data_IF_974790750012
#
_entry.id   IF_974790750012
#
_cell.length_a   1.000
_cell.length_b   1.000
_cell.length_c   1.000
_cell.angle_alpha   90.00
_cell.angle_beta   90.00
_cell.angle_gamma   90.00
#
_symmetry.space_group_name_H-M   'P 1'
#
loop_
_entity.id
_entity.type
_entity.pdbx_description
1 polymer ?
#
# COMPACT_ATOMS: atom_id res chain seq x y z
N UNK A 1 16.66 43.36 -39.60
CA UNK A 1 17.72 42.35 -38.28
C UNK A 1 16.59 43.23 -37.17
N UNK A 2 16.49 42.03 -37.06
CA UNK A 2 16.62 40.38 -36.00
C UNK A 2 15.64 39.82 -35.70
N UNK A 3 15.18 38.49 -36.24
CA UNK A 3 14.43 38.12 -36.27
C UNK A 3 13.94 37.32 -34.77
N UNK A 4 12.48 37.43 -34.72
CA UNK A 4 12.34 37.22 -33.22
C UNK A 4 12.05 35.47 -32.79
N UNK A 5 12.39 35.04 -32.53
CA UNK A 5 13.05 33.86 -32.28
C UNK A 5 11.93 33.23 -31.35
N UNK A 6 11.10 32.24 -31.89
CA UNK A 6 10.22 31.70 -30.86
C UNK A 6 10.04 31.13 -29.89
N UNK A 7 8.86 31.28 -28.92
CA UNK A 7 9.04 31.38 -27.14
C UNK A 7 9.37 29.54 -26.73
N UNK A 8 9.68 28.29 -27.26
CA UNK A 8 9.23 27.40 -27.14
C UNK A 8 10.39 26.88 -25.92
N UNK A 9 11.48 28.08 -25.42
CA UNK A 9 12.36 27.87 -24.28
C UNK A 9 11.99 28.69 -22.86
N UNK A 10 10.92 29.05 -23.28
CA UNK A 10 10.34 29.97 -21.96
C UNK A 10 9.26 28.82 -21.20
N UNK A 11 10.32 27.94 -20.15
CA UNK A 11 9.44 27.08 -19.97
C UNK A 11 9.02 27.89 -18.40
N UNK A 12 7.71 28.63 -17.88
CA UNK A 12 7.17 28.65 -16.83
C UNK A 12 6.61 27.52 -16.05
N UNK A 13 7.82 27.13 -15.12
CA UNK A 13 7.37 25.80 -14.18
C UNK A 13 6.26 26.59 -13.04
N UNK A 14 5.05 26.44 -13.33
CA UNK A 14 3.91 26.73 -12.16
C UNK A 14 4.34 26.09 -10.72
N UNK A 15 5.27 26.11 -10.04
CA UNK A 15 5.76 25.62 -8.53
C UNK A 15 4.13 24.68 -8.08
N UNK A 16 3.42 25.61 -8.26
CA UNK A 16 2.43 25.12 -7.62
C UNK A 16 1.65 23.67 -7.86
N UNK A 17 1.75 23.17 -9.30
CA UNK A 17 1.34 22.14 -9.76
C UNK A 17 2.86 20.81 -9.94
N UNK A 18 3.77 21.58 -9.78
CA UNK A 18 5.13 20.55 -9.34
C UNK A 18 4.92 19.48 -8.87
N UNK A 19 3.65 19.25 -7.96
CA UNK A 19 3.43 18.14 -6.83
C UNK A 19 3.10 17.22 -7.61
N UNK A 20 2.23 17.32 -8.62
CA UNK A 20 1.13 16.83 -9.28
C UNK A 20 1.50 15.90 -10.61
N UNK A 21 2.55 16.15 -11.11
CA UNK A 21 3.80 15.98 -11.78
C UNK A 21 4.54 14.94 -11.56
N UNK A 22 5.33 14.52 -10.46
CA UNK A 22 5.64 12.98 -10.44
C UNK A 22 4.79 12.01 -10.24
N UNK A 23 3.23 12.02 -9.15
CA UNK A 23 2.40 11.37 -9.21
C UNK A 23 1.97 10.80 -10.40
N UNK A 24 1.66 11.97 -11.61
CA UNK A 24 1.15 11.54 -13.14
C UNK A 24 2.34 11.26 -14.15
N UNK A 25 3.40 10.86 -13.68
CA UNK A 25 4.34 10.38 -14.64
C UNK A 25 4.35 8.74 -13.88
N UNK A 26 4.34 8.73 -12.62
CA UNK A 26 4.34 6.97 -12.35
C UNK A 26 2.92 6.39 -12.73
N UNK A 27 1.81 7.43 -12.62
CA UNK A 27 1.16 6.77 -13.37
C UNK A 27 0.69 5.38 -14.64
N UNK A 28 1.47 6.97 -15.50
CA UNK A 28 1.68 6.64 -16.86
C UNK A 28 2.39 5.46 -17.21
N UNK A 29 3.89 5.50 -16.48
CA UNK A 29 4.72 4.72 -16.20
C UNK A 29 3.76 2.89 -15.94
N UNK A 30 2.86 3.07 -14.80
CA UNK A 30 1.82 2.14 -14.44
C UNK A 30 1.11 1.36 -15.57
N UNK A 31 0.46 2.19 -15.59
CA UNK A 31 -0.37 1.63 -17.20
C UNK A 31 0.09 1.01 -18.19
N UNK A 32 1.31 1.55 -18.34
CA UNK A 32 2.01 1.33 -19.72
C UNK A 32 2.38 -0.45 -19.20
N UNK A 33 3.26 -0.49 -17.93
CA UNK A 33 3.45 -1.88 -17.79
C UNK A 33 2.45 -2.82 -17.44
N UNK A 34 1.44 -2.11 -17.38
CA UNK A 34 -0.02 -3.11 -17.44
C UNK A 34 -0.28 -3.82 -18.56
N UNK A 35 -0.34 -2.56 -19.46
CA UNK A 35 -0.96 -2.97 -20.74
C UNK A 35 0.04 -4.12 -21.78
N UNK A 36 0.95 -3.64 -21.01
CA UNK A 36 2.56 -4.69 -21.52
C UNK A 36 2.24 -6.04 -21.25
N UNK A 37 2.40 -6.19 -19.70
CA UNK A 37 2.00 -7.47 -19.02
C UNK A 37 0.48 -8.22 -19.54
N UNK A 38 -0.60 -7.57 -19.82
CA UNK A 38 -1.64 -8.08 -20.22
C UNK A 38 -1.86 -8.15 -21.74
N UNK A 39 -0.87 -7.61 -22.20
CA UNK A 39 -0.87 -8.62 -24.01
C UNK A 39 0.36 -9.58 -24.12
N UNK A 40 1.29 -9.96 -23.13
CA UNK A 40 2.33 -10.46 -23.63
C UNK A 40 1.92 -11.95 -22.38
N UNK A 41 1.20 -11.57 -21.24
CA UNK A 41 0.75 -12.68 -20.52
C UNK A 41 -0.13 -12.94 -20.36
N UNK A 42 -1.56 -12.10 -21.00
CA UNK A 42 -2.79 -11.97 -20.39
C UNK A 42 -3.26 -13.20 -21.61
N UNK A 43 -3.00 -12.34 -23.00
CA UNK A 43 -3.71 -12.98 -24.47
C UNK A 43 -2.98 -14.55 -24.16
N UNK A 44 -2.12 -15.24 -24.03
CA UNK A 44 -1.90 -16.65 -23.96
C UNK A 44 -2.84 -17.19 -23.09
N UNK A 45 -2.87 -16.88 -21.96
CA UNK A 45 -3.61 -16.84 -20.76
C UNK A 45 -5.24 -17.20 -20.68
N UNK A 46 -5.68 -16.17 -21.49
CA UNK A 46 -7.21 -15.92 -21.60
C UNK A 46 -7.26 -17.07 -23.02
N UNK A 47 -6.16 -17.46 -24.71
CA UNK A 47 -7.00 -18.40 -25.06
C UNK A 47 -6.63 -20.13 -24.27
N UNK A 48 -5.68 -20.37 -23.59
CA UNK A 48 -5.56 -21.46 -22.90
C UNK A 48 -7.10 -21.71 -22.33
N UNK A 49 -7.76 -20.91 -21.39
CA UNK A 49 -9.09 -21.13 -20.94
C UNK A 49 -9.98 -21.11 -21.84
N UNK A 50 -10.15 -20.58 -23.04
CA UNK A 50 -11.36 -20.38 -23.89
C UNK A 50 -11.03 -21.80 -24.85
N UNK A 51 -9.82 -22.73 -24.56
CA UNK A 51 -9.94 -23.89 -24.85
C UNK A 51 -10.10 -24.88 -24.04
N UNK A 52 -10.23 -24.19 -23.06
CA UNK A 52 -10.35 -25.76 -22.30
C UNK A 52 -9.52 -26.23 -21.76
N UNK A 53 -8.19 -25.88 -22.15
CA UNK A 53 -7.20 -26.27 -21.27
C UNK A 53 -7.02 -25.96 -19.82
N UNK A 54 -7.24 -24.97 -19.28
CA UNK A 54 -7.29 -24.44 -18.05
C UNK A 54 -8.73 -23.87 -17.81
N UNK A 55 -9.75 -24.26 -16.34
CA UNK A 55 -10.34 -23.69 -15.65
C UNK A 55 -10.06 -22.45 -14.94
N UNK A 56 -10.98 -20.90 -15.61
CA UNK A 56 -10.67 -20.19 -14.35
C UNK A 56 -10.91 -20.34 -13.05
N UNK A 57 -10.42 -21.31 -12.29
CA UNK A 57 -10.99 -21.48 -10.51
C UNK A 57 -10.07 -20.82 -10.50
N UNK A 58 -10.41 -19.05 -9.81
CA UNK A 58 -10.07 -18.41 -9.31
C UNK A 58 -9.92 -18.45 -8.09
N UNK A 59 -10.62 -19.79 -7.49
CA UNK A 59 -11.20 -20.19 -5.82
C UNK A 59 -10.71 -21.61 -6.48
N UNK A 60 -9.42 -21.81 -6.19
CA UNK A 60 -9.06 -23.53 -5.74
C UNK A 60 -9.72 -24.36 -4.39
N UNK A 61 -9.53 -25.37 -3.74
CA UNK A 61 -10.22 -25.99 -2.76
C UNK A 61 -9.57 -25.95 -1.51
N UNK A 62 -8.54 -24.84 -1.48
CA UNK A 62 -8.27 -24.05 -0.49
C UNK A 62 -7.93 -23.15 -0.23
N UNK A 63 -9.18 -22.33 -0.88
CA UNK A 63 -9.35 -20.86 -0.71
C UNK A 63 -9.56 -20.71 1.12
N UNK A 64 -8.77 -19.52 1.77
CA UNK A 64 -8.26 -19.35 2.89
C UNK A 64 -9.29 -18.20 3.12
N UNK A 65 -10.47 -18.12 2.92
CA UNK A 65 -11.77 -16.87 2.64
C UNK A 65 -11.25 -15.89 4.08
N UNK A 66 -11.42 -17.31 5.03
CA UNK A 66 -11.35 -16.32 6.45
C UNK A 66 -9.74 -15.13 6.89
N UNK A 67 -8.49 -15.69 5.86
CA UNK A 67 -7.75 -14.54 5.74
C UNK A 67 -7.89 -13.71 4.88
N UNK A 68 -8.52 -13.72 3.80
CA UNK A 68 -8.43 -13.02 2.75
C UNK A 68 -9.64 -11.58 3.25
N UNK A 69 -10.96 -12.10 4.03
CA UNK A 69 -11.38 -11.36 4.02
C UNK A 69 -11.65 -10.60 5.94
N UNK A 70 -10.59 -11.43 6.72
CA UNK A 70 -10.66 -10.78 7.79
C UNK A 70 -9.19 -9.81 7.16
N UNK A 71 -8.33 -9.75 6.33
CA UNK A 71 -7.26 -8.75 6.16
C UNK A 71 -7.75 -7.33 5.30
N UNK A 72 -9.19 -8.01 4.12
CA UNK A 72 -9.78 -6.59 4.14
C UNK A 72 -10.36 -5.82 4.47
N UNK A 73 -11.15 -6.35 5.98
CA UNK A 73 -12.07 -6.16 6.89
C UNK A 73 -10.93 -5.55 8.10
N UNK A 74 -9.85 -5.89 8.54
CA UNK A 74 -8.83 -5.16 9.06
C UNK A 74 -8.05 -4.02 8.48
N UNK A 75 -7.85 -4.10 7.12
CA UNK A 75 -7.48 -2.88 6.38
C UNK A 75 -8.05 -1.38 6.40
N UNK A 76 -9.63 -2.07 6.43
CA UNK A 76 -10.33 -1.23 6.35
C UNK A 76 -10.66 -0.31 7.54
N UNK A 77 -10.98 -1.27 9.14
CA UNK A 77 -11.27 -0.30 10.47
C UNK A 77 -9.66 0.13 10.63
N UNK A 78 -8.49 -0.22 10.49
CA UNK A 78 -6.92 0.32 10.44
C UNK A 78 -7.36 1.63 9.78
N UNK A 79 -7.98 1.90 8.39
CA UNK A 79 -7.66 3.40 7.99
C UNK A 79 -8.69 3.99 8.78
N UNK A 80 -10.29 3.75 9.07
CA UNK A 80 -10.82 4.39 10.05
C UNK A 80 -10.17 4.50 10.94
N UNK A 81 -9.46 3.67 11.88
CA UNK A 81 -9.13 4.31 13.36
C UNK A 81 -7.92 5.21 13.24
N UNK A 82 -7.25 4.92 12.48
CA UNK A 82 -6.31 6.11 12.02
C UNK A 82 -6.54 6.96 12.06
N UNK A 83 -7.67 7.49 11.34
CA UNK A 83 -8.20 9.01 11.26
C UNK A 83 -9.14 9.35 12.64
N UNK A 84 -9.52 8.43 13.32
CA UNK A 84 -10.26 8.84 14.74
C UNK A 84 -9.16 8.90 15.38
N UNK A 85 -8.40 8.34 15.48
CA UNK A 85 -7.21 8.56 17.01
C UNK A 85 -6.09 9.58 16.32
N UNK A 86 -6.10 10.14 15.00
CA UNK A 86 -5.03 11.16 14.83
C UNK A 86 -6.14 12.01 14.88
N UNK A 87 -7.19 12.11 14.81
CA UNK A 87 -7.80 13.61 15.24
C UNK A 87 -7.92 13.62 16.57
N UNK A 88 -7.42 12.89 17.94
CA UNK A 88 -7.49 12.73 19.25
C UNK A 88 -6.50 13.50 19.18
N UNK A 89 -5.19 12.78 18.73
CA UNK A 89 -3.76 13.63 19.02
C UNK A 89 -2.92 14.25 17.71
N UNK A 90 -3.67 15.47 17.51
CA UNK A 90 -3.16 16.03 16.57
C UNK A 90 -1.45 15.91 16.25
N UNK A 91 -1.18 15.79 15.17
CA UNK A 91 0.67 16.07 15.06
C UNK A 91 1.78 15.36 15.30
N UNK A 92 1.30 14.63 16.03
CA UNK A 92 1.88 13.69 17.57
C UNK A 92 2.60 12.62 16.49
N UNK A 93 1.79 11.71 15.67
CA UNK A 93 2.04 10.91 14.66
C UNK A 93 1.33 9.96 15.85
N UNK A 94 0.78 9.78 17.00
CA UNK A 94 0.28 8.49 17.98
C UNK A 94 -1.13 8.13 17.37
N UNK A 95 -1.50 8.70 16.43
CA UNK A 95 -2.54 8.01 15.64
C UNK A 95 -1.88 6.63 15.13
N UNK A 96 -0.57 6.70 14.33
CA UNK A 96 -0.16 5.62 13.69
C UNK A 96 0.08 4.29 14.54
N UNK A 97 0.78 5.39 16.17
CA UNK A 97 1.74 4.23 16.52
C UNK A 97 0.24 3.26 17.46
N UNK A 98 -0.61 3.76 17.91
CA UNK A 98 -1.70 3.23 18.51
C UNK A 98 -2.63 2.44 17.94
N UNK A 99 -2.95 2.69 16.62
CA UNK A 99 -3.96 1.75 15.91
C UNK A 99 -2.48 0.98 15.22
N UNK A 100 -1.76 1.08 14.67
CA UNK A 100 -0.85 0.00 14.61
C UNK A 100 -0.42 -1.01 15.24
N UNK A 101 -0.07 -1.11 16.20
CA UNK A 101 0.01 -2.03 17.34
C UNK A 101 -0.89 -2.92 17.59
N UNK A 102 -1.95 -3.10 17.40
CA UNK A 102 -3.35 -3.67 17.71
C UNK A 102 -3.54 -4.12 16.09
N UNK A 103 -3.59 -3.47 15.08
CA UNK A 103 -3.08 -3.87 13.68
C UNK A 103 -2.52 -4.69 13.58
N UNK A 104 -0.70 -4.90 13.91
CA UNK A 104 -0.19 -5.80 13.13
C UNK A 104 -0.03 -6.61 14.46
N UNK A 105 -0.46 -6.80 15.42
CA UNK A 105 -0.97 -8.45 16.48
C UNK A 105 -1.94 -8.98 16.11
N UNK A 106 -3.11 -8.09 15.55
CA UNK A 106 -4.67 -9.12 14.77
C UNK A 106 -3.87 -9.56 13.47
N UNK A 107 -3.41 -8.65 12.97
CA UNK A 107 -2.79 -9.29 11.50
C UNK A 107 -1.74 -10.87 11.52
N UNK A 108 -0.93 -10.37 11.89
CA UNK A 108 0.01 -11.42 12.63
C UNK A 108 -0.64 -12.86 13.07
N UNK A 109 -1.73 -12.83 13.72
CA UNK A 109 -2.81 -13.74 14.39
C UNK A 109 -3.49 -14.66 13.65
N UNK A 110 -3.84 -14.01 12.41
CA UNK A 110 -4.55 -14.40 11.55
C UNK A 110 -3.73 -14.99 10.65
N UNK A 111 -2.78 -14.65 10.17
CA UNK A 111 -1.63 -15.35 9.48
C UNK A 111 -0.99 -16.50 10.00
N UNK A 112 -0.54 -16.77 11.31
CA UNK A 112 -0.18 -17.70 12.40
C UNK A 112 -0.84 -18.52 12.57
N UNK A 113 -0.16 -19.58 11.76
CA UNK A 113 -0.32 -21.53 11.74
C UNK A 113 -0.19 -21.96 12.73
N UNK A 114 -0.82 -22.94 13.85
CA UNK A 114 -0.66 -23.37 15.14
C UNK A 114 -0.07 -22.46 15.70
N UNK A 115 -0.86 -21.56 16.68
CA UNK A 115 -0.57 -20.71 18.00
C UNK A 115 0.58 -21.49 19.27
N UNK A 116 1.56 -21.25 18.67
CA UNK A 116 2.31 -21.59 20.28
C UNK A 116 2.57 -20.46 21.13
N UNK A 117 3.25 -20.94 22.61
CA UNK A 117 2.73 -19.42 23.30
C UNK A 117 4.40 -18.73 23.05
N UNK A 118 5.38 -19.29 22.35
CA UNK A 118 7.02 -18.67 21.52
C UNK A 118 5.93 -18.16 20.51
N UNK A 119 5.67 -18.47 19.81
CA UNK A 119 4.93 -17.41 18.82
C UNK A 119 4.33 -16.47 18.69
N UNK A 120 3.27 -17.01 19.88
CA UNK A 120 2.65 -15.19 20.25
C UNK A 120 3.33 -14.33 21.31
N UNK A 121 4.47 -14.92 22.12
CA UNK A 121 5.44 -13.85 22.12
C UNK A 121 6.30 -13.14 21.19
N UNK A 122 6.83 -13.59 20.26
CA UNK A 122 7.25 -13.48 19.01
C UNK A 122 6.35 -12.24 17.85
N UNK A 123 5.15 -12.44 18.26
CA UNK A 123 3.91 -11.78 17.52
C UNK A 123 3.61 -10.62 18.41
N UNK A 124 3.70 -10.46 19.79
CA UNK A 124 3.72 -9.44 20.40
C UNK A 124 4.98 -8.71 20.40
N UNK A 125 5.80 -9.16 20.70
CA UNK A 125 6.94 -8.18 20.70
C UNK A 125 7.30 -7.37 19.39
N UNK A 126 6.98 -8.22 17.92
CA UNK A 126 6.98 -7.48 17.03
C UNK A 126 6.34 -6.22 16.35
N UNK A 127 4.75 -6.35 17.15
CA UNK A 127 4.02 -5.92 16.82
C UNK A 127 3.95 -4.80 17.50
N UNK A 128 4.88 -4.49 18.58
CA UNK A 128 4.97 -3.01 19.23
C UNK A 128 6.42 -2.60 18.63
N UNK A 129 7.46 -3.48 18.42
CA UNK A 129 8.78 -2.59 18.25
C UNK A 129 8.81 -2.08 16.55
N UNK A 130 7.83 -3.04 15.68
CA UNK A 130 7.82 -2.60 14.35
C UNK A 130 7.66 -1.00 14.06
N UNK A 131 6.21 -0.89 14.77
CA UNK A 131 5.39 0.76 14.95
C UNK A 131 6.18 1.14 15.54
N UNK A 132 7.05 1.12 16.42
CA UNK A 132 7.49 2.00 17.48
C UNK A 132 8.73 2.46 16.55
N UNK A 133 9.39 1.74 16.07
CA UNK A 133 10.86 1.93 15.35
C UNK A 133 10.55 2.87 13.75
N UNK A 134 9.47 2.89 13.32
CA UNK A 134 8.70 2.69 12.31
C UNK A 134 8.28 4.76 12.85
N UNK A 135 7.71 4.91 13.51
CA UNK A 135 7.07 6.13 14.30
C UNK A 135 8.62 6.68 14.21
N UNK A 136 9.32 5.94 15.23
CA UNK A 136 10.44 7.34 15.41
C UNK A 136 11.47 7.64 14.54
N UNK A 137 11.21 6.68 13.56
CA UNK A 137 12.49 7.13 12.15
C UNK A 137 11.73 8.30 11.49
N UNK A 138 9.99 7.70 10.94
CA UNK A 138 9.63 8.66 10.51
C UNK A 138 9.54 10.16 10.71
N UNK A 139 8.97 9.92 12.00
CA UNK A 139 8.88 11.27 12.93
C UNK A 139 9.98 12.47 13.11
N UNK A 140 11.03 11.03 14.22
CA UNK A 140 12.31 12.25 14.75
C UNK A 140 13.38 11.86 13.42
N UNK A 141 13.60 10.73 12.69
CA UNK A 141 14.38 11.15 11.48
C UNK A 141 14.48 12.05 10.34
N UNK A 142 13.17 11.87 9.75
CA UNK A 142 12.70 12.45 8.82
C UNK A 142 11.90 13.61 8.96
N UNK A 143 11.35 14.02 9.84
CA UNK A 143 10.18 14.97 10.40
C UNK A 143 9.19 15.20 9.16
N UNK A 144 8.50 13.86 9.43
CA UNK A 144 7.44 13.40 8.56
C UNK A 144 6.31 13.58 9.52
N UNK A 145 5.33 14.48 9.35
CA UNK A 145 4.59 14.39 10.30
C UNK A 145 3.22 13.36 9.97
N UNK A 146 3.42 12.37 10.80
CA UNK A 146 2.30 11.51 10.60
C UNK A 146 0.89 11.27 11.33
N UNK A 147 0.12 10.84 10.35
CA UNK A 147 -1.57 10.98 11.20
C UNK A 147 -1.38 10.24 12.60
#
# INVERSE_FOLDING_TARGET
>A
MEGGTPSFFQISIDFNESHTFFPMIILWILLILLAIITIVYGIPFFRDIRSGKRNPSFFVEQFDKLRLFGTLILAIVYFILMDAVGMLFPNMGFGFLFVSIPFMFVLSLLYAHNIDRKKLLVIGINSILAPCIAWYILGNLFNISLP
#
